data_IF_007436993874
#
_entry.id   IF_007436993874
#
_cell.length_a   1.000
_cell.length_b   1.000
_cell.length_c   1.000
_cell.angle_alpha   90.00
_cell.angle_beta   90.00
_cell.angle_gamma   90.00
#
_symmetry.space_group_name_H-M   'P 1'
#
loop_
_entity.id
_entity.type
_entity.pdbx_description
1 polymer ?
#
# COMPACT_ATOMS: atom_id res chain seq x y z
N UNK A 1 47.54 3.24 -56.03
CA UNK A 1 47.84 3.55 -54.44
C UNK A 1 47.23 3.48 -53.39
N UNK A 2 45.49 3.14 -53.73
CA UNK A 2 44.54 3.72 -53.30
C UNK A 2 43.47 2.52 -53.30
N UNK A 3 43.95 1.55 -53.27
CA UNK A 3 43.08 0.65 -52.35
C UNK A 3 44.14 -0.34 -50.88
N UNK A 4 44.81 0.28 -50.78
CA UNK A 4 45.87 -0.15 -49.40
C UNK A 4 45.06 0.77 -47.80
N UNK A 5 44.43 2.01 -48.66
CA UNK A 5 44.26 2.68 -47.26
C UNK A 5 42.81 2.42 -46.96
N UNK A 6 41.42 2.14 -48.16
CA UNK A 6 40.09 1.71 -47.42
C UNK A 6 40.35 0.60 -46.34
N UNK A 7 40.70 -0.57 -46.64
CA UNK A 7 40.67 -1.68 -45.99
C UNK A 7 41.54 -1.26 -44.63
N UNK A 8 42.41 -0.39 -44.39
CA UNK A 8 43.05 0.08 -42.90
C UNK A 8 41.71 0.58 -42.15
N UNK A 9 40.96 1.44 -43.23
CA UNK A 9 39.72 2.02 -42.35
C UNK A 9 38.90 0.90 -42.06
N UNK A 10 38.40 0.39 -42.56
CA UNK A 10 37.09 -0.21 -42.40
C UNK A 10 37.50 -1.46 -41.36
N UNK A 11 39.19 -1.86 -41.28
CA UNK A 11 39.45 -2.96 -39.93
C UNK A 11 39.57 -2.32 -38.60
N UNK A 12 39.85 -0.58 -38.70
CA UNK A 12 39.86 0.05 -37.64
C UNK A 12 38.83 0.59 -36.93
N UNK A 13 37.38 0.83 -38.04
CA UNK A 13 36.38 0.73 -37.30
C UNK A 13 35.60 -0.41 -36.57
N UNK A 14 35.53 -1.43 -37.32
CA UNK A 14 35.15 -2.89 -36.75
C UNK A 14 36.05 -3.30 -35.64
N UNK A 15 37.80 -2.79 -35.22
CA UNK A 15 37.88 -2.85 -33.80
C UNK A 15 37.67 -1.68 -32.87
N UNK A 16 37.12 -0.19 -33.32
CA UNK A 16 36.70 0.52 -32.26
C UNK A 16 35.37 0.09 -32.01
N UNK A 17 34.29 -0.04 -32.66
CA UNK A 17 33.02 -0.55 -32.62
C UNK A 17 33.23 -1.79 -31.66
N UNK A 18 33.88 -3.14 -31.57
CA UNK A 18 34.34 -4.12 -30.97
C UNK A 18 34.56 -3.82 -29.42
N UNK A 19 35.28 -2.86 -29.56
CA UNK A 19 36.36 -2.00 -28.08
C UNK A 19 34.56 -1.55 -27.22
N UNK A 20 33.60 -0.62 -28.23
CA UNK A 20 32.70 -0.05 -27.32
C UNK A 20 31.78 -1.51 -26.78
N UNK A 21 31.65 -2.09 -27.73
CA UNK A 21 30.41 -3.07 -27.43
C UNK A 21 30.94 -3.85 -25.93
N UNK A 22 32.57 -4.18 -25.83
CA UNK A 22 33.54 -4.92 -24.63
C UNK A 22 33.21 -3.69 -23.51
N UNK A 23 33.08 -2.46 -23.67
CA UNK A 23 33.44 -1.65 -22.39
C UNK A 23 32.04 -1.41 -22.21
N UNK A 24 30.78 -1.41 -22.70
CA UNK A 24 29.30 -1.80 -22.07
C UNK A 24 28.68 -2.68 -21.84
N UNK A 25 29.22 -3.99 -22.31
CA UNK A 25 28.97 -5.37 -21.56
C UNK A 25 29.61 -5.06 -20.32
N UNK A 26 30.99 -4.92 -20.35
CA UNK A 26 31.54 -4.72 -18.77
C UNK A 26 31.01 -3.68 -18.08
N UNK A 27 30.35 -2.79 -18.37
CA UNK A 27 29.56 -2.26 -17.31
C UNK A 27 27.94 -2.54 -16.91
N UNK A 28 27.40 -2.99 -18.25
CA UNK A 28 26.17 -3.98 -18.02
C UNK A 28 26.60 -4.97 -16.28
N UNK A 29 27.84 -5.90 -16.48
CA UNK A 29 27.95 -6.81 -15.75
C UNK A 29 28.18 -6.50 -14.25
N UNK A 30 29.07 -5.25 -14.31
CA UNK A 30 29.02 -4.28 -13.22
C UNK A 30 27.90 -4.37 -12.28
N UNK A 31 27.21 -3.60 -13.13
CA UNK A 31 25.73 -3.20 -13.16
C UNK A 31 24.90 -4.36 -12.35
N UNK A 32 24.90 -5.66 -13.13
CA UNK A 32 24.60 -6.96 -12.64
C UNK A 32 24.66 -7.31 -11.34
N UNK A 33 26.47 -6.80 -11.06
CA UNK A 33 27.14 -7.70 -9.84
C UNK A 33 26.67 -6.36 -8.92
N UNK A 34 26.41 -5.45 -8.97
CA UNK A 34 26.05 -4.37 -7.82
C UNK A 34 24.62 -4.72 -7.50
N UNK A 35 23.89 -5.01 -8.47
CA UNK A 35 22.06 -5.65 -8.15
C UNK A 35 22.29 -6.81 -6.96
N UNK A 36 23.25 -7.92 -7.77
CA UNK A 36 23.11 -9.36 -6.64
C UNK A 36 22.98 -8.93 -5.21
N UNK A 37 22.19 -9.17 -4.57
CA UNK A 37 22.30 -9.07 -3.03
C UNK A 37 22.94 -10.45 -2.88
N UNK A 38 24.15 -10.07 -2.34
CA UNK A 38 25.42 -11.40 -1.49
C UNK A 38 24.87 -11.91 -0.50
N UNK A 39 24.08 -12.80 -0.58
CA UNK A 39 23.09 -13.64 0.28
C UNK A 39 23.92 -13.92 1.38
N UNK A 40 24.00 -13.02 2.03
CA UNK A 40 24.91 -13.30 3.29
C UNK A 40 23.95 -13.77 4.45
N UNK A 41 23.40 -15.00 4.25
CA UNK A 41 22.68 -15.48 4.97
C UNK A 41 23.59 -15.80 6.25
N UNK A 42 23.57 -15.04 7.41
CA UNK A 42 24.22 -15.16 8.60
C UNK A 42 23.89 -16.14 9.30
N UNK A 43 24.90 -16.84 9.36
CA UNK A 43 25.21 -18.26 10.16
C UNK A 43 24.58 -18.06 11.75
N UNK A 44 23.93 -17.12 11.84
CA UNK A 44 23.20 -16.51 13.17
C UNK A 44 22.10 -17.52 13.54
N UNK A 45 21.18 -17.95 12.55
CA UNK A 45 20.27 -19.07 13.03
C UNK A 45 20.24 -20.27 13.33
N UNK A 46 21.89 -20.45 13.89
CA UNK A 46 21.73 -21.66 14.60
C UNK A 46 22.12 -21.67 15.80
N UNK A 47 22.12 -20.47 16.55
CA UNK A 47 22.16 -20.62 18.23
C UNK A 47 20.96 -20.21 19.18
N UNK A 48 20.88 -21.42 19.41
CA UNK A 48 19.20 -21.03 20.55
C UNK A 48 17.68 -20.92 19.69
N UNK A 49 17.45 -22.46 19.84
CA UNK A 49 15.83 -22.40 20.22
C UNK A 49 15.16 -21.97 21.08
N UNK A 50 15.43 -20.94 21.44
CA UNK A 50 14.74 -19.79 22.45
C UNK A 50 13.52 -19.41 22.27
N UNK A 51 12.04 -19.45 22.56
CA UNK A 51 10.77 -19.20 22.39
C UNK A 51 10.87 -17.56 22.67
N UNK A 52 10.72 -16.83 21.29
CA UNK A 52 10.37 -15.45 20.87
C UNK A 52 9.35 -15.20 20.48
N UNK A 53 8.94 -13.85 20.96
CA UNK A 53 7.67 -12.95 20.74
C UNK A 53 8.40 -12.57 18.92
N UNK A 54 6.84 -12.90 17.94
CA UNK A 54 7.18 -12.13 16.88
C UNK A 54 6.70 -10.42 17.09
N UNK A 55 7.66 -9.77 16.70
CA UNK A 55 7.45 -8.09 16.79
C UNK A 55 6.75 -7.81 14.88
N UNK A 56 6.11 -7.24 14.89
CA UNK A 56 5.77 -7.20 13.26
C UNK A 56 5.31 -5.10 13.28
N UNK A 57 6.16 -4.98 12.60
CA UNK A 57 5.60 -3.41 12.53
C UNK A 57 4.77 -2.75 11.37
N UNK A 58 3.71 -1.82 12.07
CA UNK A 58 2.45 -1.39 11.02
C UNK A 58 3.11 -0.02 11.08
N UNK A 59 3.70 0.27 10.52
CA UNK A 59 3.83 1.99 10.38
C UNK A 59 3.57 3.03 8.96
N UNK A 60 3.05 3.59 9.29
CA UNK A 60 2.14 4.66 7.90
C UNK A 60 0.81 3.77 7.64
N UNK A 61 0.55 4.32 5.89
CA UNK A 61 -0.81 4.24 5.64
C UNK A 61 -1.12 2.61 5.66
N UNK A 62 -1.90 2.39 5.74
CA UNK A 62 -2.77 0.81 5.42
C UNK A 62 -2.60 0.34 4.07
N UNK A 63 -2.25 -0.07 2.78
CA UNK A 63 -2.26 -0.53 1.93
C UNK A 63 -2.26 -1.69 1.32
N UNK A 64 -2.05 -2.72 0.06
CA UNK A 64 -1.76 -3.43 -0.38
C UNK A 64 -0.43 -4.54 -0.07
N UNK A 65 0.68 -3.40 0.22
CA UNK A 65 1.89 -4.13 0.45
C UNK A 65 2.03 -4.10 2.12
N UNK A 66 1.61 -3.10 2.92
CA UNK A 66 1.23 -3.55 4.08
C UNK A 66 0.30 -4.93 4.80
N UNK A 67 -1.02 -4.92 4.40
CA UNK A 67 -2.06 -6.04 4.35
C UNK A 67 -0.87 -7.20 4.15
N UNK A 68 -0.14 -7.76 2.86
CA UNK A 68 0.57 -8.54 2.32
C UNK A 68 1.34 -9.26 3.27
N UNK A 69 2.80 -7.65 3.92
CA UNK A 69 3.31 -7.86 5.03
C UNK A 69 3.16 -8.34 6.48
N UNK A 70 1.96 -7.65 6.45
CA UNK A 70 1.25 -8.58 7.85
C UNK A 70 0.85 -9.85 7.74
N UNK A 71 0.09 -10.17 6.32
CA UNK A 71 -0.30 -11.64 6.31
C UNK A 71 0.83 -12.53 6.45
N UNK A 72 1.89 -12.14 5.79
CA UNK A 72 3.14 -13.18 5.64
C UNK A 72 3.79 -13.05 7.01
N UNK A 73 3.70 -12.19 7.83
CA UNK A 73 4.58 -12.50 9.05
C UNK A 73 3.88 -12.90 10.10
N UNK A 74 2.56 -13.36 9.62
CA UNK A 74 1.84 -14.22 10.57
C UNK A 74 1.79 -15.36 10.45
N UNK A 75 2.27 -15.77 9.08
CA UNK A 75 2.32 -16.88 8.66
C UNK A 75 3.50 -17.65 8.65
N UNK A 76 4.72 -16.54 9.07
CA UNK A 76 6.11 -17.19 9.28
C UNK A 76 6.14 -17.47 10.91
N UNK A 77 5.12 -16.69 11.77
CA UNK A 77 5.51 -16.80 12.88
C UNK A 77 4.34 -17.82 13.76
N UNK A 78 3.42 -18.79 12.38
CA UNK A 78 3.14 -19.72 12.66
C UNK A 78 3.74 -20.94 12.80
N UNK A 79 4.32 -20.64 11.60
CA UNK A 79 5.45 -21.61 11.05
C UNK A 79 6.48 -21.66 11.69
N UNK A 80 7.23 -20.78 12.78
CA UNK A 80 8.25 -20.47 13.63
C UNK A 80 7.16 -21.23 14.84
N UNK A 81 6.54 -21.60 14.74
CA UNK A 81 5.77 -21.77 16.26
C UNK A 81 5.71 -20.44 17.63
N UNK A 82 5.78 -19.29 17.12
CA UNK A 82 5.87 -18.67 18.07
C UNK A 82 4.62 -18.21 18.99
N UNK A 83 5.24 -17.73 20.21
CA UNK A 83 3.88 -17.82 21.15
C UNK A 83 3.00 -17.19 20.96
N UNK A 84 3.72 -15.91 20.31
CA UNK A 84 2.99 -14.61 20.24
C UNK A 84 3.18 -13.54 19.18
N UNK A 85 2.26 -13.16 18.42
CA UNK A 85 2.85 -12.27 17.66
C UNK A 85 2.56 -10.95 18.35
N UNK A 86 2.96 -9.59 18.45
CA UNK A 86 2.77 -8.37 18.86
C UNK A 86 2.76 -7.17 17.29
N UNK A 87 2.04 -6.90 17.04
CA UNK A 87 1.36 -6.23 15.82
C UNK A 87 1.82 -4.47 16.79
N UNK A 88 2.91 -4.21 16.24
CA UNK A 88 3.22 -2.42 16.59
C UNK A 88 2.63 -1.92 15.93
N UNK A 89 1.90 -0.51 16.13
CA UNK A 89 1.04 0.02 15.35
C UNK A 89 1.16 1.43 15.03
N UNK A 90 1.45 2.40 14.12
CA UNK A 90 1.34 3.55 13.98
C UNK A 90 1.10 4.17 12.79
N UNK A 91 -0.41 4.65 12.80
CA UNK A 91 -0.77 4.71 11.56
C UNK A 91 -2.18 5.52 11.59
N UNK A 92 -2.19 6.13 9.98
CA UNK A 92 -3.30 7.06 9.90
C UNK A 92 -4.68 6.37 9.50
N UNK A 93 -4.49 4.99 9.43
CA UNK A 93 -5.61 4.59 8.82
C UNK A 93 -4.77 4.10 7.51
N UNK A 94 -5.75 3.61 6.34
CA UNK A 94 -5.60 3.57 4.79
C UNK A 94 -7.03 2.73 3.95
N UNK A 95 -6.82 2.20 3.41
CA UNK A 95 -7.91 1.42 2.68
C UNK A 95 -8.58 0.55 3.61
N UNK A 96 -9.76 0.46 3.13
CA UNK A 96 -10.93 -0.57 3.63
C UNK A 96 -10.60 -2.33 3.23
N UNK A 97 -10.00 -2.06 2.14
CA UNK A 97 -10.17 -3.65 1.01
C UNK A 97 -8.83 -4.10 2.37
N UNK A 98 -7.67 -3.79 2.20
CA UNK A 98 -6.16 -3.89 3.15
C UNK A 98 -6.95 -4.05 4.25
N UNK A 99 -7.38 -2.96 5.26
CA UNK A 99 -7.47 -3.00 6.51
C UNK A 99 -8.59 -4.47 6.62
N UNK A 100 -9.48 -5.07 5.65
CA UNK A 100 -9.94 -6.28 5.70
C UNK A 100 -9.41 -7.78 5.76
N UNK A 101 -8.32 -7.37 4.56
CA UNK A 101 -7.22 -8.54 4.51
C UNK A 101 -6.59 -9.21 5.91
N UNK A 102 -6.10 -7.94 6.74
CA UNK A 102 -5.46 -7.46 7.71
C UNK A 102 -6.47 -8.91 9.03
N UNK A 103 -7.65 -8.11 8.97
CA UNK A 103 -8.31 -8.53 9.96
C UNK A 103 -8.79 -9.96 9.17
N UNK A 104 -9.42 -10.32 8.57
CA UNK A 104 -8.90 -11.57 8.03
C UNK A 104 -7.97 -12.79 8.67
N UNK A 105 -6.90 -12.18 8.37
CA UNK A 105 -5.30 -12.91 8.73
C UNK A 105 -5.20 -13.12 10.47
N UNK A 106 -5.61 -12.20 11.00
CA UNK A 106 -5.81 -12.09 12.88
C UNK A 106 -6.74 -12.75 12.66
N UNK A 107 -7.72 -12.84 12.31
CA UNK A 107 -9.16 -13.92 12.96
C UNK A 107 -8.54 -15.81 13.02
N UNK A 108 -8.17 -15.53 11.34
CA UNK A 108 -7.76 -16.92 11.37
C UNK A 108 -6.33 -17.16 11.99
N UNK A 109 -6.08 -16.60 12.75
CA UNK A 109 -4.22 -16.76 12.89
C UNK A 109 -4.61 -17.76 14.28
N UNK A 110 -3.96 -19.21 14.30
CA UNK A 110 -3.79 -19.87 15.50
C UNK A 110 -2.45 -19.42 16.81
N UNK A 111 -1.99 -18.24 16.38
CA UNK A 111 -0.94 -17.35 17.15
C UNK A 111 -1.44 -16.79 17.90
N UNK A 112 -1.77 -16.28 19.00
CA UNK A 112 -2.23 -15.05 19.66
C UNK A 112 -2.04 -13.86 19.00
N UNK A 113 -2.38 -12.64 18.57
CA UNK A 113 -2.17 -11.38 17.87
C UNK A 113 -2.33 -10.24 18.94
N UNK A 114 -1.60 -9.39 19.51
CA UNK A 114 -1.30 -8.61 20.61
C UNK A 114 -1.24 -6.84 19.50
N UNK A 115 -2.30 -6.45 19.49
CA UNK A 115 -2.30 -4.87 18.82
C UNK A 115 -1.28 -3.88 20.08
N UNK A 116 -0.10 -3.27 19.59
CA UNK A 116 0.32 -2.84 20.57
C UNK A 116 0.95 -1.11 19.97
N UNK A 117 -0.40 0.08 20.31
CA UNK A 117 0.29 1.18 19.59
C UNK A 117 1.31 1.94 20.43
N UNK A 118 2.38 2.27 19.84
CA UNK A 118 3.50 2.31 19.95
C UNK A 118 4.51 2.66 18.70
N UNK A 119 5.67 3.58 19.06
CA UNK A 119 6.25 4.23 20.42
C UNK A 119 4.56 5.14 20.55
N UNK A 120 5.38 5.80 21.79
CA UNK A 120 4.66 7.17 22.31
C UNK A 120 4.60 8.32 20.98
N UNK A 121 3.24 9.35 21.44
CA UNK A 121 2.93 9.68 20.15
C UNK A 121 2.00 9.00 18.94
N UNK A 122 2.99 7.59 19.23
CA UNK A 122 1.93 6.59 17.80
C UNK A 122 0.38 6.90 17.86
N UNK A 123 -0.26 6.47 16.67
CA UNK A 123 -1.45 6.13 16.58
C UNK A 123 -2.12 5.29 16.02
N UNK A 124 -3.34 4.83 16.64
CA UNK A 124 -3.77 4.03 15.55
C UNK A 124 -5.27 4.29 14.90
N UNK A 125 -5.20 5.05 13.75
CA UNK A 125 -6.25 6.19 13.50
C UNK A 125 -7.23 5.42 12.48
N UNK A 126 -8.73 5.31 12.31
CA UNK A 126 -9.44 5.33 11.01
C UNK A 126 -9.05 3.40 11.01
N UNK A 127 -8.20 2.91 9.51
CA UNK A 127 -8.48 1.68 9.80
C UNK A 127 -7.55 0.53 10.79
N UNK A 128 -6.29 1.55 11.58
CA UNK A 128 -5.94 1.02 12.44
C UNK A 128 -7.21 0.81 13.69
N UNK A 129 -7.86 1.08 13.99
CA UNK A 129 -8.92 1.07 15.21
C UNK A 129 -9.55 -0.38 14.92
N UNK A 130 -9.82 -0.28 13.39
CA UNK A 130 -10.67 -1.82 13.21
C UNK A 130 -9.57 -2.82 13.66
N UNK A 131 -8.37 -2.82 12.66
CA UNK A 131 -7.35 -3.41 13.25
C UNK A 131 -6.89 -4.07 14.73
N UNK A 132 -7.04 -3.32 15.25
CA UNK A 132 -7.14 -2.84 17.34
C UNK A 132 -8.00 -3.73 17.52
N UNK A 133 -8.98 -3.39 17.40
CA UNK A 133 -10.62 -3.95 17.52
C UNK A 133 -10.52 -5.45 17.20
N UNK A 134 -9.76 -6.48 16.26
CA UNK A 134 -9.81 -7.75 15.84
C UNK A 134 -8.86 -8.28 16.18
N UNK A 135 -7.51 -7.81 16.92
CA UNK A 135 -6.35 -8.61 17.70
C UNK A 135 -7.16 -9.33 19.14
N UNK A 136 -6.44 -10.47 19.37
CA UNK A 136 -6.63 -10.84 20.50
C UNK A 136 -7.15 -10.06 21.88
N UNK A 137 -5.99 -9.24 22.02
CA UNK A 137 -5.19 -8.22 23.09
C UNK A 137 -5.10 -6.97 22.11
N UNK A 138 -5.36 -5.84 22.69
CA UNK A 138 -5.00 -4.60 22.47
C UNK A 138 -4.45 -3.92 23.78
N UNK A 139 -3.08 -3.07 23.10
CA UNK A 139 -2.42 -2.48 24.15
C UNK A 139 -2.39 -0.97 23.54
N UNK A 140 -1.55 -0.20 24.48
CA UNK A 140 -1.44 1.16 24.20
C UNK A 140 -0.20 1.66 24.55
N UNK A 141 0.55 2.32 24.29
CA UNK A 141 1.99 3.22 25.01
C UNK A 141 1.20 4.29 25.76
N UNK A 142 2.07 4.58 26.29
CA UNK A 142 1.56 6.94 27.29
C UNK A 142 1.52 7.54 26.13
N UNK A 143 0.60 8.27 25.90
CA UNK A 143 0.61 9.48 24.89
C UNK A 143 0.28 9.12 24.06
N UNK A 144 -0.19 7.87 23.53
CA UNK A 144 -0.58 7.70 22.35
C UNK A 144 -2.32 7.61 21.98
N UNK A 145 -2.71 7.46 20.67
CA UNK A 145 -4.55 7.85 20.40
C UNK A 145 -4.74 6.76 19.43
N UNK A 146 -5.91 6.49 19.67
CA UNK A 146 -6.83 5.29 18.81
C UNK A 146 -8.28 6.48 18.68
N UNK A 147 -9.23 5.78 17.28
CA UNK A 147 -10.17 6.06 17.04
C UNK A 147 -10.65 7.28 15.36
N UNK A 148 -11.07 8.06 15.77
CA UNK A 148 -11.46 8.67 14.00
C UNK A 148 -11.44 7.86 12.81
N UNK A 149 -12.86 6.68 12.76
CA UNK A 149 -13.03 5.21 12.38
C UNK A 149 -13.54 5.54 11.36
N UNK A 150 -14.36 7.06 10.84
CA UNK A 150 -15.58 6.77 9.78
C UNK A 150 -14.71 6.92 8.89
N UNK A 151 -15.47 6.01 7.56
CA UNK A 151 -15.30 5.82 6.44
C UNK A 151 -15.41 7.17 5.64
N UNK A 152 -14.34 7.22 4.91
CA UNK A 152 -14.40 8.35 3.99
C UNK A 152 -14.20 7.83 2.44
N UNK A 153 -15.13 8.45 1.44
CA UNK A 153 -14.93 8.08 0.03
C UNK A 153 -13.50 8.72 -0.45
N UNK A 154 -13.04 7.96 -1.28
CA UNK A 154 -11.82 8.44 -1.85
C UNK A 154 -12.31 8.95 -2.99
N UNK A 155 -12.10 10.80 -3.10
CA UNK A 155 -12.98 11.19 -5.02
C UNK A 155 -14.50 11.86 -4.48
N UNK A 156 -15.02 11.75 -2.81
CA UNK A 156 -16.08 12.68 -2.40
C UNK A 156 -15.82 13.83 -1.98
N UNK A 157 -16.43 14.88 -2.23
CA UNK A 157 -16.45 15.96 -1.42
C UNK A 157 -16.28 16.01 0.15
N UNK A 158 -15.49 16.36 1.07
CA UNK A 158 -15.53 16.37 2.44
C UNK A 158 -16.91 16.72 2.58
N UNK A 159 -17.66 15.83 3.18
CA UNK A 159 -18.54 15.36 3.93
C UNK A 159 -18.77 16.39 5.01
N UNK A 160 -18.94 17.78 5.29
CA UNK A 160 -18.81 18.18 6.25
C UNK A 160 -20.40 17.43 7.08
N UNK A 161 -19.79 17.20 8.61
CA UNK A 161 -20.85 16.82 9.36
C UNK A 161 -22.15 17.77 9.64
N UNK A 162 -23.55 17.10 9.78
CA UNK A 162 -24.52 18.07 9.45
C UNK A 162 -24.35 19.23 10.46
N UNK A 163 -24.33 20.20 10.37
CA UNK A 163 -24.25 21.69 10.83
C UNK A 163 -25.79 21.36 11.38
N UNK A 164 -26.10 21.99 12.86
CA UNK A 164 -27.14 22.48 13.24
C UNK A 164 -27.89 23.60 12.13
N UNK A 165 -29.12 23.70 12.22
CA UNK A 165 -29.29 24.40 10.96
C UNK A 165 -29.65 26.04 11.16
N UNK A 166 -28.11 26.03 10.59
CA UNK A 166 -27.79 27.81 10.40
C UNK A 166 -28.89 28.52 9.31
N UNK A 167 -29.33 29.25 9.64
CA UNK A 167 -30.48 30.07 8.36
C UNK A 167 -29.29 30.71 8.23
N UNK A 168 -29.06 30.99 6.79
CA UNK A 168 -28.15 32.39 5.80
C UNK A 168 -29.20 32.48 4.56
N UNK A 169 -29.25 33.80 5.11
CA UNK A 169 -29.66 35.04 3.45
C UNK A 169 -28.89 34.96 2.53
N UNK A 170 -28.67 34.00 0.96
CA UNK A 170 -27.94 34.67 0.07
C UNK A 170 -26.91 34.49 -0.40
N UNK A 171 -26.74 33.34 -1.43
CA UNK A 171 -25.69 33.29 -2.11
C UNK A 171 -25.87 32.53 -3.22
N UNK A 172 -25.57 33.01 -4.56
CA UNK A 172 -25.86 31.74 -5.11
C UNK A 172 -24.67 30.74 -5.48
N UNK A 173 -24.90 29.59 -5.07
CA UNK A 173 -24.11 28.42 -5.45
C UNK A 173 -24.68 27.45 -6.16
N UNK A 174 -24.35 26.97 -7.43
CA UNK A 174 -24.79 25.76 -8.27
C UNK A 174 -25.15 24.83 -8.00
N UNK A 175 -26.51 24.79 -7.04
CA UNK A 175 -27.26 23.81 -6.82
C UNK A 175 -27.21 22.30 -7.46
N UNK A 176 -26.72 21.67 -7.19
CA UNK A 176 -26.31 19.93 -7.46
C UNK A 176 -27.88 19.20 -7.44
N UNK A 177 -28.62 19.01 -8.63
CA UNK A 177 -29.57 18.64 -8.31
C UNK A 177 -30.01 17.67 -7.11
N UNK A 178 -31.35 17.70 -6.84
CA UNK A 178 -32.04 17.14 -5.29
C UNK A 178 -31.75 15.28 -5.52
N UNK A 179 -31.72 15.10 -6.44
CA UNK A 179 -31.49 13.41 -6.85
C UNK A 179 -29.84 13.17 -6.37
N UNK A 180 -28.87 13.88 -6.83
CA UNK A 180 -27.65 13.39 -6.50
C UNK A 180 -27.10 13.56 -5.40
N UNK A 181 -27.75 14.82 -4.58
CA UNK A 181 -27.47 15.14 -3.11
C UNK A 181 -28.43 13.72 -2.44
N UNK A 182 -29.36 13.15 -2.82
CA UNK A 182 -30.08 12.43 -2.35
C UNK A 182 -29.05 10.83 -2.53
N UNK A 183 -28.84 10.49 -3.42
CA UNK A 183 -27.92 9.39 -3.76
C UNK A 183 -26.45 9.33 -3.04
N UNK A 184 -25.55 10.51 -2.99
CA UNK A 184 -24.62 10.87 -2.43
C UNK A 184 -24.80 10.53 -0.72
N UNK A 185 -25.89 11.17 -0.42
CA UNK A 185 -26.01 10.57 0.83
C UNK A 185 -26.62 9.26 1.58
N UNK A 186 -27.48 8.75 0.60
CA UNK A 186 -27.87 7.25 0.64
C UNK A 186 -26.34 6.73 0.99
N UNK A 187 -25.86 6.60 0.05
CA UNK A 187 -24.17 5.64 -0.61
C UNK A 187 -23.62 6.11 1.07
N UNK A 188 -23.37 7.27 1.51
CA UNK A 188 -22.76 8.06 2.64
C UNK A 188 -23.04 6.90 3.87
N UNK A 189 -24.59 7.13 3.96
CA UNK A 189 -25.16 6.15 4.97
C UNK A 189 -24.96 4.72 4.85
N UNK A 190 -24.69 4.17 3.98
CA UNK A 190 -24.56 2.51 4.10
C UNK A 190 -23.27 2.38 4.47
N UNK A 191 -22.36 3.45 3.90
CA UNK A 191 -21.31 2.89 4.00
C UNK A 191 -20.70 3.17 5.86
N UNK A 192 -21.29 4.03 6.02
CA UNK A 192 -21.63 4.46 7.96
C UNK A 192 -21.78 3.21 8.51
N UNK A 193 -23.50 2.58 8.18
CA UNK A 193 -23.89 1.45 8.76
C UNK A 193 -23.12 0.54 8.69
N UNK A 194 -22.71 0.00 7.66
CA UNK A 194 -21.83 -1.24 7.36
C UNK A 194 -20.43 -1.10 8.32
N UNK A 195 -19.69 -0.02 8.17
CA UNK A 195 -18.85 0.25 9.12
C UNK A 195 -19.01 -0.02 10.49
N UNK A 196 -19.98 0.61 11.35
CA UNK A 196 -20.54 0.70 12.28
C UNK A 196 -21.29 -1.15 12.95
N UNK A 197 -21.45 -1.60 12.27
CA UNK A 197 -22.04 -3.13 12.08
C UNK A 197 -20.69 -4.45 12.13
N UNK A 198 -19.24 -3.44 11.46
CA UNK A 198 -18.46 -4.37 11.73
C UNK A 198 -17.50 -3.84 12.61
N UNK A 199 -17.13 -3.32 13.13
CA UNK A 199 -16.70 -2.97 14.17
C UNK A 199 -17.18 -3.41 15.60
N UNK A 200 -18.70 -2.93 15.57
CA UNK A 200 -19.40 -3.77 16.66
C UNK A 200 -19.44 -5.11 16.73
N UNK A 201 -19.51 -5.87 16.13
CA UNK A 201 -18.95 -7.28 15.49
C UNK A 201 -18.05 -7.93 16.01
N UNK A 202 -16.59 -7.11 15.97
CA UNK A 202 -15.14 -6.75 16.39
C UNK A 202 -15.22 -6.80 17.39
N UNK A 203 -16.45 -5.78 18.12
CA UNK A 203 -16.06 -5.18 19.93
C UNK A 203 -16.89 -6.61 20.50
N UNK A 204 -17.47 -7.11 19.97
CA UNK A 204 -18.61 -8.24 20.62
C UNK A 204 -18.13 -9.28 20.72
N UNK A 205 -17.06 -9.59 19.31
CA UNK A 205 -16.08 -11.02 19.41
C UNK A 205 -14.72 -10.82 20.51
N UNK A 206 -14.65 -9.78 20.69
CA UNK A 206 -13.37 -9.41 21.74
C UNK A 206 -13.75 -8.83 23.19
N UNK A 207 -14.83 -8.70 23.59
CA UNK A 207 -15.98 -8.75 24.57
C UNK A 207 -15.07 -6.79 24.84
N UNK A 208 -15.28 -5.89 24.29
CA UNK A 208 -14.48 -4.78 24.26
C UNK A 208 -15.81 -3.67 24.21
N UNK A 209 -15.55 -2.44 24.25
CA UNK A 209 -16.61 -1.53 24.48
C UNK A 209 -16.88 -1.54 22.96
N UNK A 210 -18.18 -1.52 22.71
CA UNK A 210 -19.31 -1.82 21.70
C UNK A 210 -19.70 -0.61 20.91
N UNK A 211 -20.47 0.43 22.52
CA UNK A 211 -20.80 1.26 22.10
C UNK A 211 -19.77 2.35 21.71
N UNK A 212 -18.71 2.46 22.26
CA UNK A 212 -17.65 3.45 22.08
C UNK A 212 -17.09 3.08 20.58
N UNK A 213 -16.71 1.98 20.09
CA UNK A 213 -16.95 1.59 18.60
C UNK A 213 -17.74 2.55 17.99
N UNK A 214 -19.14 2.05 18.58
CA UNK A 214 -19.73 2.93 17.04
C UNK A 214 -19.19 4.68 17.29
N UNK A 215 -18.93 4.90 18.28
CA UNK A 215 -19.00 6.53 18.09
C UNK A 215 -17.87 7.03 17.48
N UNK A 216 -16.78 5.79 17.44
CA UNK A 216 -15.88 5.99 16.97
C UNK A 216 -15.87 6.14 15.32
N UNK A 217 -17.39 5.24 14.76
CA UNK A 217 -17.34 5.54 13.32
C UNK A 217 -18.74 6.90 13.15
N UNK A 218 -19.52 7.02 14.00
CA UNK A 218 -20.72 7.84 13.53
C UNK A 218 -19.62 9.24 13.86
N UNK A 219 -19.17 9.72 15.01
CA UNK A 219 -18.50 10.86 15.50
C UNK A 219 -17.00 10.94 15.44
N UNK A 220 -16.37 10.03 14.74
CA UNK A 220 -14.69 10.13 14.49
C UNK A 220 -14.11 10.54 15.92
N UNK A 221 -15.18 9.59 16.94
CA UNK A 221 -14.25 9.79 18.63
C UNK A 221 -12.82 9.32 18.47
N UNK A 222 -12.27 9.80 19.54
CA UNK A 222 -10.87 9.55 19.68
C UNK A 222 -10.61 9.25 21.18
N UNK A 223 -9.81 8.48 21.69
CA UNK A 223 -9.37 8.25 23.09
C UNK A 223 -7.70 8.18 23.48
N UNK A 224 -7.57 8.96 24.40
CA UNK A 224 -6.15 8.56 24.86
C UNK A 224 -5.84 7.53 25.56
N UNK A 225 -4.40 6.99 25.56
CA UNK A 225 -4.84 5.74 26.00
C UNK A 225 -4.79 5.38 27.73
N UNK A 226 -5.14 6.35 28.69
CA UNK A 226 -5.59 6.15 29.95
C UNK A 226 -7.56 5.60 29.53
N UNK A 227 -7.71 6.43 28.79
CA UNK A 227 -9.19 7.01 28.64
C UNK A 227 -9.64 5.32 27.96
N UNK A 228 -9.24 4.93 26.75
CA UNK A 228 -9.07 3.47 26.32
C UNK A 228 -9.16 2.19 27.14
N UNK A 229 -8.10 2.50 27.96
CA UNK A 229 -8.48 1.67 28.86
C UNK A 229 -9.55 1.61 30.52
N UNK A 230 -9.50 2.67 30.98
CA UNK A 230 -10.97 2.96 31.21
C UNK A 230 -12.60 2.43 30.92
N UNK A 231 -12.35 3.15 29.35
CA UNK A 231 -13.27 2.78 28.35
C UNK A 231 -13.55 1.11 28.22
N UNK A 232 -12.81 0.22 28.42
CA UNK A 232 -12.32 -1.22 27.99
C UNK A 232 -12.21 -1.33 26.26
N UNK A 233 -11.72 0.13 26.06
CA UNK A 233 -11.14 -0.29 24.66
C UNK A 233 -9.94 -1.10 24.42
N UNK A 234 -8.85 -0.87 25.16
CA UNK A 234 -7.96 -1.81 24.97
C UNK A 234 -8.01 -2.63 26.66
N UNK A 235 -6.64 -3.54 26.67
CA UNK A 235 -6.69 -4.53 27.56
C UNK A 235 -5.25 -3.89 28.65
N UNK A 236 -4.35 -2.86 28.22
CA UNK A 236 -3.39 -2.44 28.82
C UNK A 236 -2.81 -1.22 28.06
N UNK A 237 -2.28 -0.65 29.41
CA UNK A 237 -1.16 0.35 29.07
C UNK A 237 0.27 -0.08 29.65
N UNK A 238 1.19 -0.10 28.50
CA UNK A 238 2.59 -0.78 28.84
C UNK A 238 3.09 0.09 27.78
N UNK A 239 4.45 0.84 28.73
CA UNK A 239 5.41 1.84 27.99
C UNK A 239 6.50 1.23 27.18
N UNK A 240 6.83 -0.02 27.15
CA UNK A 240 7.68 -0.78 26.16
C UNK A 240 7.30 -2.16 25.80
N UNK A 241 7.92 -3.16 24.95
CA UNK A 241 7.63 -4.27 24.35
C UNK A 241 7.78 -5.28 25.51
N UNK A 242 9.42 -4.93 26.77
CA UNK A 242 9.15 -5.70 27.85
C UNK A 242 8.18 -5.56 28.96
N UNK A 243 8.01 -4.35 29.31
CA UNK A 243 6.37 -4.35 30.10
C UNK A 243 5.20 -4.71 29.82
N UNK A 244 5.16 -4.82 28.23
CA UNK A 244 3.83 -5.40 27.74
C UNK A 244 3.91 -6.86 27.58
N UNK A 245 5.16 -7.34 27.75
CA UNK A 245 5.29 -8.48 27.87
C UNK A 245 4.88 -9.16 29.22
N UNK A 246 5.65 -8.56 29.87
CA UNK A 246 5.09 -8.45 31.81
C UNK A 246 3.76 -8.61 32.43
N UNK A 247 3.17 -7.83 31.59
CA UNK A 247 1.87 -7.29 32.10
C UNK A 247 0.78 -8.78 30.76
N UNK A 248 1.47 -9.41 30.23
CA UNK A 248 0.99 -9.98 29.42
C UNK A 248 0.62 -11.60 29.68
N UNK A 249 1.95 -11.62 30.76
CA UNK A 249 2.11 -13.02 31.48
C UNK A 249 0.91 -13.64 32.42
N UNK A 250 0.41 -15.08 31.40
CA UNK A 250 -0.45 -15.54 32.62
C UNK A 250 -2.12 -15.59 32.12
N UNK A 251 -2.15 -14.30 30.91
CA UNK A 251 -3.37 -14.01 30.70
C UNK A 251 -4.35 -14.99 29.73
N UNK A 252 -5.13 -15.11 29.77
CA UNK A 252 -5.76 -16.13 28.60
C UNK A 252 -6.50 -15.43 27.95
N UNK A 253 -5.89 -16.13 26.31
CA UNK A 253 -6.88 -15.69 24.91
C UNK A 253 -7.57 -16.99 24.31
N UNK A 254 -8.26 -16.56 23.45
CA UNK A 254 -8.68 -17.27 22.52
C UNK A 254 -8.56 -16.89 21.22
N UNK A 255 -7.58 -18.28 20.77
CA UNK A 255 -7.39 -18.26 19.28
C UNK A 255 -7.66 -19.46 18.88
N UNK A 256 -7.85 -19.56 17.41
CA UNK A 256 -8.54 -20.20 16.43
C UNK A 256 -9.39 -21.56 17.81
N UNK A 257 -10.26 -21.38 18.03
CA UNK A 257 -11.37 -21.72 18.86
C UNK A 257 -10.66 -22.66 20.20
N UNK A 258 -9.32 -22.28 20.60
CA UNK A 258 -8.73 -22.77 21.63
C UNK A 258 -8.64 -21.56 22.83
N UNK A 259 -8.50 -21.88 23.87
CA UNK A 259 -8.37 -20.85 25.20
C UNK A 259 -6.71 -21.63 25.22
N UNK A 260 -5.39 -20.54 24.96
CA UNK A 260 -4.16 -20.24 25.37
C UNK A 260 -3.76 -19.20 26.34
N UNK A 261 -3.29 -19.70 27.55
CA UNK A 261 -2.70 -18.98 28.61
C UNK A 261 -1.28 -18.46 28.07
N UNK A 262 -0.99 -17.14 28.09
CA UNK A 262 0.10 -16.66 27.31
C UNK A 262 1.18 -16.96 28.51
N UNK A 263 2.31 -17.59 27.81
CA UNK A 263 3.52 -17.35 28.52
C UNK A 263 4.39 -16.62 28.30
N UNK A 264 4.90 -15.58 28.50
CA UNK A 264 6.00 -14.84 28.04
C UNK A 264 6.87 -14.28 29.03
N UNK A 265 7.02 -14.78 29.73
CA UNK A 265 8.21 -14.42 30.69
C UNK A 265 9.73 -15.36 30.09
N UNK A 266 10.22 -14.41 30.33
CA UNK A 266 11.62 -14.46 28.85
C UNK A 266 11.90 -14.55 27.90
N UNK A 267 10.82 -14.37 27.45
CA UNK A 267 10.68 -14.24 25.50
C UNK A 267 11.57 -12.97 25.12
N UNK A 268 12.24 -14.11 24.37
CA UNK A 268 13.19 -12.71 23.12
C UNK A 268 12.20 -12.00 22.28
N UNK A 269 12.41 -11.11 21.56
CA UNK A 269 12.08 -10.34 20.85
C UNK A 269 12.37 -10.56 19.31
N UNK A 270 11.61 -10.94 18.41
CA UNK A 270 12.16 -11.14 17.18
C UNK A 270 11.41 -10.25 16.46
N UNK A 271 12.43 -9.24 15.80
CA UNK A 271 11.43 -7.91 14.65
C UNK A 271 11.38 -8.88 13.52
N UNK A 272 10.01 -8.99 12.96
CA UNK A 272 10.31 -9.46 11.61
C UNK A 272 10.52 -8.13 10.32
N UNK A 273 11.45 -8.27 9.58
CA UNK A 273 11.68 -7.10 8.76
C UNK A 273 11.18 -7.44 6.77
N UNK A 274 10.33 -6.32 6.92
CA UNK A 274 9.85 -6.96 5.15
C UNK A 274 10.88 -6.99 4.19
N UNK A 275 10.57 -8.01 3.58
CA UNK A 275 11.34 -8.37 1.95
C UNK A 275 12.12 -6.99 1.65
N UNK A 276 13.11 -7.12 0.64
CA UNK A 276 13.22 -5.90 0.09
C UNK A 276 12.42 -6.33 -1.12
N UNK A 277 11.28 -6.63 -1.46
CA UNK A 277 10.54 -6.53 -2.62
C UNK A 277 8.85 -5.86 -1.66
N UNK A 278 8.56 -6.00 -0.65
CA UNK A 278 7.82 -5.32 0.21
C UNK A 278 8.36 -4.26 0.35
N UNK A 279 9.42 -3.92 1.08
CA UNK A 279 9.84 -2.89 1.43
C UNK A 279 9.84 -1.77 0.11
N UNK A 280 10.59 -2.25 -1.18
CA UNK A 280 10.31 -0.80 -2.40
C UNK A 280 9.28 -0.74 -2.31
N UNK A 281 7.61 -1.87 -2.28
CA UNK A 281 6.31 -1.48 -2.05
C UNK A 281 5.90 -0.11 -1.27
N UNK A 282 6.36 -0.72 -0.04
CA UNK A 282 5.90 0.12 1.17
C UNK A 282 6.78 2.12 1.35
N UNK A 283 7.73 1.87 0.08
CA UNK A 283 8.15 2.65 -0.57
C UNK A 283 7.67 4.02 -1.51
N UNK A 284 7.28 2.82 -2.08
CA UNK A 284 6.19 3.36 -3.70
C UNK A 284 5.00 4.12 -3.01
N UNK A 285 4.23 3.15 -2.04
CA UNK A 285 2.89 3.72 -1.69
C UNK A 285 3.05 5.08 -0.17
N UNK A 286 4.14 5.42 -0.11
CA UNK A 286 4.21 6.43 0.77
C UNK A 286 4.08 7.68 -0.10
N UNK A 287 3.33 9.01 0.34
CA UNK A 287 2.19 9.74 -0.27
C UNK A 287 3.52 10.89 -1.05
N UNK A 288 4.56 11.01 -0.20
CA UNK A 288 5.74 11.91 -0.42
C UNK A 288 6.48 11.35 -1.93
N UNK A 289 6.37 10.09 -1.63
CA UNK A 289 7.46 9.30 -2.84
C UNK A 289 6.41 9.29 -4.26
N UNK A 290 5.33 9.01 -4.14
CA UNK A 290 4.21 9.23 -5.26
C UNK A 290 3.97 10.60 -5.52
N UNK A 291 3.68 11.40 -4.48
CA UNK A 291 3.68 12.79 -5.53
C UNK A 291 5.07 13.50 -6.59
N UNK A 292 6.30 12.72 -5.98
CA UNK A 292 7.60 12.99 -6.64
C UNK A 292 7.82 12.44 -7.45
N UNK A 293 7.46 11.11 -7.81
CA UNK A 293 7.32 10.37 -9.23
C UNK A 293 6.23 10.55 -10.14
N UNK A 294 5.12 11.25 -9.24
CA UNK A 294 4.36 12.10 -10.32
C UNK A 294 4.98 13.32 -10.97
N UNK A 295 5.40 14.14 -10.04
CA UNK A 295 6.31 15.47 -10.59
C UNK A 295 7.12 15.03 -11.57
N UNK A 296 7.72 13.91 -11.69
CA UNK A 296 9.07 13.06 -12.29
C UNK A 296 8.63 12.85 -13.58
N UNK A 297 7.47 12.42 -13.19
CA UNK A 297 6.69 11.35 -14.38
C UNK A 297 6.29 12.91 -15.55
N UNK A 298 5.91 14.06 -14.92
CA UNK A 298 4.78 14.88 -15.73
C UNK A 298 6.07 15.62 -16.30
N UNK A 299 7.18 16.10 -15.63
CA UNK A 299 8.29 16.96 -16.12
C UNK A 299 8.85 16.12 -17.41
N UNK A 300 8.95 14.72 -17.24
CA UNK A 300 9.95 14.12 -18.23
C UNK A 300 9.04 14.22 -19.35
N UNK A 301 8.10 13.84 -19.88
CA UNK A 301 7.13 13.67 -20.59
C UNK A 301 7.44 15.07 -21.12
N UNK A 302 6.90 16.09 -20.81
CA UNK A 302 7.10 17.54 -20.88
C UNK A 302 8.61 17.68 -21.18
N UNK A 303 9.61 17.57 -21.52
CA UNK A 303 10.75 17.26 -21.82
C UNK A 303 10.86 16.74 -23.07
N UNK A 304 10.27 16.00 -22.85
CA UNK A 304 10.30 15.19 -24.64
C UNK A 304 9.77 15.63 -25.60
N UNK A 305 8.44 16.36 -25.53
CA UNK A 305 7.66 17.09 -25.93
C UNK A 305 7.93 18.52 -26.40
N UNK A 306 8.63 19.21 -25.72
CA UNK A 306 9.71 20.48 -26.31
C UNK A 306 10.92 19.64 -26.83
N UNK A 307 11.85 18.57 -26.79
CA UNK A 307 13.01 18.33 -27.54
C UNK A 307 12.26 17.17 -28.14
N UNK A 308 12.09 17.04 -29.16
CA UNK A 308 11.80 15.34 -29.96
C UNK A 308 12.76 15.29 -30.45
N UNK A 309 12.84 13.85 -29.38
CA UNK A 309 13.86 12.84 -30.02
C UNK A 309 15.06 12.44 -28.85
N UNK A 310 14.37 13.16 -27.63
CA UNK A 310 15.59 12.79 -26.76
C UNK A 310 14.47 11.93 -25.61
N UNK A 311 14.77 10.50 -26.32
CA UNK A 311 14.03 9.36 -25.61
C UNK A 311 13.58 8.93 -24.48
N UNK A 312 14.83 9.15 -23.62
CA UNK A 312 15.21 8.53 -22.45
C UNK A 312 14.63 9.39 -21.16
N UNK A 313 14.24 10.89 -21.77
CA UNK A 313 13.07 11.43 -20.43
C UNK A 313 11.65 10.78 -20.77
N UNK A 314 11.75 10.90 -21.40
CA UNK A 314 10.01 10.37 -21.98
C UNK A 314 9.85 9.12 -21.46
N UNK A 315 10.42 7.77 -21.59
CA UNK A 315 10.17 6.93 -21.02
C UNK A 315 10.52 7.01 -19.28
N UNK A 316 11.57 7.18 -19.21
CA UNK A 316 11.68 7.39 -17.64
C UNK A 316 10.34 8.54 -16.88
N UNK A 317 10.19 9.60 -17.62
CA UNK A 317 8.61 10.52 -16.99
C UNK A 317 6.76 9.29 -17.42
N UNK A 318 7.12 8.14 -18.04
CA UNK A 318 6.26 7.75 -18.54
C UNK A 318 6.49 6.57 -17.53
N UNK A 319 7.45 6.16 -16.89
CA UNK A 319 7.41 5.04 -15.62
C UNK A 319 7.54 5.52 -14.50
N UNK A 320 8.11 6.71 -13.87
CA UNK A 320 7.81 7.45 -12.98
C UNK A 320 6.29 8.04 -12.94
N UNK A 321 5.49 8.12 -13.46
CA UNK A 321 4.15 8.37 -13.64
C UNK A 321 3.00 7.09 -13.16
N UNK A 322 3.41 6.43 -14.02
CA UNK A 322 2.93 4.97 -13.87
C UNK A 322 2.93 4.30 -12.40
N UNK A 323 4.79 4.65 -12.09
CA UNK A 323 4.29 4.26 -10.28
C UNK A 323 4.32 4.94 -9.69
N UNK A 324 3.89 6.57 -9.83
CA UNK A 324 3.28 7.70 -8.84
C UNK A 324 1.94 6.96 -8.76
N UNK A 325 1.32 6.88 -10.03
CA UNK A 325 -0.26 6.64 -9.91
C UNK A 325 -0.33 5.10 -9.24
N UNK A 326 0.23 4.10 -9.28
CA UNK A 326 0.28 3.28 -8.22
C UNK A 326 0.48 3.00 -6.81
N UNK A 327 1.37 3.99 -6.44
CA UNK A 327 1.80 4.68 -5.36
C UNK A 327 0.63 5.39 -4.42
N UNK A 328 -0.09 5.92 -4.95
CA UNK A 328 -1.30 6.68 -4.66
C UNK A 328 -2.69 5.77 -4.78
N UNK A 329 -2.20 4.49 -5.81
CA UNK A 329 -3.56 3.23 -5.53
C UNK A 329 -4.69 4.47 -6.61
N UNK A 330 -4.24 5.04 -7.43
CA UNK A 330 -5.51 5.72 -8.28
C UNK A 330 -5.39 4.26 -9.37
N UNK A 331 -4.70 3.88 -10.11
CA UNK A 331 -4.52 2.54 -10.43
C UNK A 331 -5.22 1.35 -10.01
N UNK A 332 -5.66 0.67 -10.48
CA UNK A 332 -6.68 -0.59 -10.38
C UNK A 332 -5.91 -1.42 -10.78
N UNK A 333 -4.57 -2.32 -10.77
CA UNK A 333 -3.77 -3.68 -11.28
C UNK A 333 -4.56 -4.17 -11.81
N UNK A 334 -5.39 -4.78 -12.62
CA UNK A 334 -5.11 -5.10 -13.64
C UNK A 334 -4.43 -6.11 -14.69
N UNK A 335 -4.26 -6.85 -14.45
CA UNK A 335 -3.25 -8.27 -15.35
C UNK A 335 -3.30 -7.98 -16.28
N UNK A 336 -4.32 -8.05 -17.25
CA UNK A 336 -4.85 -7.43 -18.52
C UNK A 336 -3.94 -6.96 -19.06
N UNK A 337 -4.29 -5.07 -18.27
CA UNK A 337 -3.82 -3.85 -18.53
C UNK A 337 -2.01 -3.81 -18.65
N UNK A 338 -2.22 -4.67 -17.65
CA UNK A 338 -0.72 -4.78 -17.73
C UNK A 338 0.08 -5.47 -18.62
N UNK A 339 -0.77 -6.58 -19.88
CA UNK A 339 -0.42 -7.93 -20.78
C UNK A 339 -0.51 -6.45 -21.99
N UNK A 340 -1.83 -6.15 -21.99
CA UNK A 340 -1.29 -5.01 -23.12
C UNK A 340 -0.80 -3.66 -23.15
N UNK A 341 -0.34 -3.38 -21.87
CA UNK A 341 0.73 -2.06 -22.00
C UNK A 341 2.38 -2.79 -22.09
N UNK A 342 2.66 -4.16 -21.70
CA UNK A 342 3.87 -4.63 -21.97
C UNK A 342 3.61 -5.49 -23.30
N UNK A 343 2.70 -5.74 -24.17
CA UNK A 343 2.17 -5.71 -25.63
C UNK A 343 2.72 -4.89 -26.24
N UNK A 344 1.71 -3.73 -26.26
CA UNK A 344 2.29 -2.30 -26.77
C UNK A 344 3.48 -1.27 -26.50
N UNK A 345 4.39 -1.73 -25.55
CA UNK A 345 5.90 -1.33 -25.45
C UNK A 345 6.58 -1.88 -26.32
N UNK A 346 6.32 -3.62 -26.44
CA UNK A 346 6.84 -4.74 -26.94
C UNK A 346 6.71 -4.49 -28.74
N UNK A 347 5.49 -3.98 -29.18
CA UNK A 347 5.27 -3.41 -30.42
C UNK A 347 5.88 -2.52 -30.77
N UNK A 348 5.89 -1.14 -30.38
CA UNK A 348 6.89 -0.29 -30.44
C UNK A 348 8.58 -0.38 -30.60
N UNK A 349 8.77 -1.22 -29.36
CA UNK A 349 10.43 -1.59 -29.53
C UNK A 349 10.55 -2.87 -30.75
N UNK A 350 9.21 -3.17 -31.40
CA UNK A 350 9.47 -4.41 -32.68
C UNK A 350 9.98 -3.36 -33.99
N UNK A 351 9.14 -2.19 -33.78
CA UNK A 351 8.38 -1.18 -34.49
C UNK A 351 10.10 -0.97 -35.02
N UNK A 352 11.11 -0.26 -33.69
CA UNK A 352 12.46 0.20 -33.74
C UNK A 352 13.56 0.04 -34.35
N UNK A 353 13.24 -1.76 -34.48
CA UNK A 353 14.26 -2.34 -34.99
C UNK A 353 13.68 -3.47 -36.55
N UNK A 354 12.28 -3.06 -36.99
CA UNK A 354 11.50 -3.58 -38.07
C UNK A 354 10.98 -2.53 -38.89
N UNK A 355 11.86 -1.65 -39.62
CA UNK A 355 10.91 -0.10 -39.73
C UNK A 355 9.83 -0.81 -40.95
N UNK A 356 8.51 -1.27 -40.46
CA UNK A 356 7.62 -1.58 -41.49
C UNK A 356 6.79 -0.25 -41.55
N UNK A 357 7.23 0.88 -42.01
CA UNK A 357 6.49 1.97 -42.41
C UNK A 357 4.85 2.29 -41.44
N UNK A 358 5.19 2.16 -40.10
CA UNK A 358 3.92 2.43 -39.57
C UNK A 358 2.73 1.74 -39.31
N UNK A 359 2.65 0.48 -40.29
CA UNK A 359 1.45 -0.51 -39.81
C UNK A 359 1.31 -1.39 -38.63
N UNK A 360 2.36 -1.19 -37.55
CA UNK A 360 2.35 -2.38 -36.24
C UNK A 360 1.42 -0.65 -35.03
N UNK A 361 2.34 0.81 -35.61
CA UNK A 361 1.60 1.19 -35.03
C UNK A 361 -0.17 2.02 -35.34
N UNK A 362 -0.33 2.01 -36.51
CA UNK A 362 -1.87 2.16 -36.53
C UNK A 362 -2.77 1.15 -36.28
N UNK A 363 -2.41 -0.19 -35.93
CA UNK A 363 -3.51 -1.36 -35.61
C UNK A 363 -4.27 -0.77 -34.26
N UNK A 364 -3.31 -0.12 -33.55
CA UNK A 364 -3.02 0.21 -32.20
C UNK A 364 -4.61 1.76 -31.50
N UNK A 365 -4.75 2.51 -32.84
CA UNK A 365 -5.64 3.47 -32.96
C UNK A 365 -6.36 3.68 -33.79
N UNK A 366 -6.71 2.31 -34.40
CA UNK A 366 -7.91 1.89 -35.40
C UNK A 366 -9.16 1.91 -35.47
N UNK A 367 -9.58 2.13 -34.20
CA UNK A 367 -11.35 1.84 -33.61
C UNK A 367 -11.84 3.19 -33.71
N UNK A 368 -11.25 4.27 -33.63
CA UNK A 368 -12.57 5.69 -33.62
C UNK A 368 -12.82 6.44 -34.32
N UNK A 369 -12.70 5.56 -36.34
CA UNK A 369 -12.17 6.03 -37.41
C UNK A 369 -13.31 5.93 -38.46
N UNK A 370 -14.30 4.87 -37.85
CA UNK A 370 -15.33 4.32 -39.07
C UNK A 370 -16.74 4.82 -38.28
N UNK A 371 -17.17 5.67 -38.07
CA UNK A 371 -18.90 6.28 -37.85
C UNK A 371 -18.86 7.21 -38.65
N UNK A 372 -18.32 8.01 -39.41
CA UNK A 372 -18.75 9.24 -39.93
C UNK A 372 -18.44 9.23 -41.53
N UNK A 373 -19.15 7.80 -42.12
CA UNK A 373 -19.13 7.95 -43.76
C UNK A 373 -20.29 7.11 -44.04
N UNK A 374 -21.20 7.55 -43.64
CA UNK A 374 -22.60 6.89 -44.52
C UNK A 374 -23.90 7.77 -43.92
N UNK A 375 -23.91 9.47 -44.26
CA UNK A 375 -24.97 9.83 -44.33
C UNK A 375 -25.10 11.11 -45.31
N UNK A 376 -24.80 10.98 -46.74
CA UNK A 376 -25.21 11.88 -47.57
C UNK A 376 -25.30 11.44 -49.04
N UNK A 377 -26.40 10.87 -49.92
CA UNK A 377 -26.89 11.10 -51.08
C UNK A 377 -28.08 10.79 -50.74
N UNK A 378 -29.32 10.86 -50.89
CA UNK A 378 -30.60 10.61 -51.29
C UNK A 378 -31.30 11.98 -51.44
N UNK A 379 -31.24 12.75 -52.03
CA UNK A 379 -32.28 13.71 -52.22
C UNK A 379 -32.18 14.55 -53.60
N UNK A 380 -32.89 13.95 -54.86
CA UNK A 380 -32.71 14.42 -56.60
C UNK A 380 -34.22 13.42 -57.32
#
# INVERSE_FOLDING_TARGET
MTYATAKGQAVNEVRSKRRRLHRSLRWLAIVLLLVSPAASRSAEDAAGAGRYATLVELNGPIGPAMSRYVEQSLEDARHQSSPIVILQMDTPGGLDTSMRDIIRAILASPVPVVAYVAPSGARAASAGTYILYACHLAAMAPATNLGAATPISIGGEPSTPPAAPAVNPGGDKQQKGPEEIRSSTAEVRKAVNDAVAYIRSLAQLRSRNAVWAESAVRGAASLSSSDALEEHVVDIVAKDVPDLLRQLQGRKVRAADREIVLDTQALAVKRIVPDWRTRVLLILTHPTIAYGLLLIGIYGLLLEGYNPGAVLPGVAGALSLLLGLYGLQLLAVNYAGLALMALGVGLIVTEFFMPAFGSLGVGGLGHEGIQCRDQGYRSG
#
